data_IF_209704244770
#
_entry.id   IF_209704244770
#
_cell.length_a   1.000
_cell.length_b   1.000
_cell.length_c   1.000
_cell.angle_alpha   90.00
_cell.angle_beta   90.00
_cell.angle_gamma   90.00
#
_symmetry.space_group_name_H-M   'P 1'
#
loop_
_entity.id
_entity.type
_entity.pdbx_description
1 polymer ?
#
# COMPACT_ATOMS: atom_id res chain seq x y z
N UNK A 1 10.01 -6.08 -6.09
CA UNK A 1 11.40 -5.59 -5.30
C UNK A 1 10.84 -5.37 -3.61
N UNK A 2 11.85 -5.88 -2.48
CA UNK A 2 11.35 -6.26 -1.66
C UNK A 2 12.03 -5.07 -1.03
N UNK A 3 11.38 -4.23 0.11
CA UNK A 3 11.80 -3.58 1.03
C UNK A 3 11.90 -4.44 2.11
N UNK A 4 12.82 -4.50 3.28
CA UNK A 4 13.02 -4.58 4.37
C UNK A 4 12.98 -3.78 5.77
N UNK A 5 12.05 -3.00 6.61
CA UNK A 5 12.11 -2.49 7.63
C UNK A 5 12.10 -3.26 9.04
N UNK A 6 12.72 -2.55 9.83
CA UNK A 6 13.34 -3.26 10.59
C UNK A 6 12.75 -2.03 11.59
N UNK A 7 12.66 -0.82 11.67
CA UNK A 7 12.76 0.50 12.37
C UNK A 7 11.93 1.53 11.56
N UNK A 8 11.20 2.29 12.87
CA UNK A 8 10.37 3.32 12.44
C UNK A 8 11.39 4.70 11.41
N UNK A 9 12.87 4.52 12.00
CA UNK A 9 13.53 5.49 11.11
C UNK A 9 14.19 5.20 9.70
N UNK A 10 13.94 3.99 9.51
CA UNK A 10 13.67 3.43 8.22
C UNK A 10 12.36 3.51 7.44
N UNK A 11 11.25 3.52 8.12
CA UNK A 11 10.09 4.04 7.59
C UNK A 11 10.15 5.69 7.20
N UNK A 12 10.61 5.88 7.53
CA UNK A 12 10.24 7.99 7.03
C UNK A 12 11.47 8.10 6.84
N UNK A 13 12.34 7.69 6.44
CA UNK A 13 13.31 7.54 5.55
C UNK A 13 12.62 7.53 3.81
N UNK A 14 11.79 6.14 4.32
CA UNK A 14 11.05 6.07 2.71
C UNK A 14 10.12 6.75 2.39
N UNK A 15 9.18 7.36 3.52
CA UNK A 15 8.27 8.47 3.17
C UNK A 15 8.77 9.80 2.70
N UNK A 16 10.20 10.13 2.78
CA UNK A 16 10.64 11.32 2.47
C UNK A 16 11.01 11.03 0.84
N UNK A 17 10.91 9.54 0.22
CA UNK A 17 11.39 9.36 -1.20
C UNK A 17 10.10 9.56 -1.98
N UNK A 18 8.92 9.84 -1.78
CA UNK A 18 7.71 9.84 -2.36
C UNK A 18 7.48 11.51 -3.17
N UNK A 19 7.50 11.96 -2.57
CA UNK A 19 8.01 13.84 -2.78
C UNK A 19 8.75 13.68 -4.67
N UNK A 20 9.77 12.89 -4.62
CA UNK A 20 10.56 13.43 -5.29
C UNK A 20 10.23 12.48 -6.47
N UNK A 21 9.63 11.69 -6.62
CA UNK A 21 8.65 10.75 -7.86
C UNK A 21 7.68 11.96 -8.43
N UNK A 22 7.20 12.47 -7.23
CA UNK A 22 5.68 13.63 -8.01
C UNK A 22 6.14 14.27 -9.15
N UNK A 23 7.44 15.21 -8.59
CA UNK A 23 8.00 16.51 -9.26
C UNK A 23 7.77 16.42 -10.88
N UNK A 24 8.16 14.75 -11.30
CA UNK A 24 8.51 15.03 -12.74
C UNK A 24 7.13 14.96 -13.73
N UNK A 25 6.43 14.28 -13.04
CA UNK A 25 4.79 14.57 -13.22
C UNK A 25 4.19 15.42 -13.66
N UNK A 26 4.73 16.38 -12.31
CA UNK A 26 4.40 17.88 -12.47
C UNK A 26 4.21 18.89 -13.80
N UNK A 27 5.63 18.78 -13.95
CA UNK A 27 6.68 19.25 -15.15
C UNK A 27 5.77 19.31 -16.74
N UNK A 28 5.82 17.15 -16.70
CA UNK A 28 5.04 17.36 -18.17
C UNK A 28 3.33 17.65 -17.87
N UNK A 29 2.89 17.93 -16.83
CA UNK A 29 1.27 18.14 -16.70
C UNK A 29 1.40 20.32 -17.10
N UNK A 30 2.38 20.59 -16.67
CA UNK A 30 2.23 22.04 -16.89
C UNK A 30 2.58 22.46 -18.36
N UNK A 31 2.72 21.37 -19.25
CA UNK A 31 3.23 21.96 -21.01
C UNK A 31 1.56 21.25 -21.53
N UNK A 32 0.82 21.07 -20.81
CA UNK A 32 -0.73 20.87 -21.54
C UNK A 32 -1.11 22.10 -22.38
N UNK A 33 -1.39 21.90 -23.52
CA UNK A 33 -2.57 22.93 -23.71
C UNK A 33 -3.67 23.27 -23.30
N UNK A 34 -4.92 21.83 -23.62
CA UNK A 34 -5.88 21.85 -23.26
C UNK A 34 -6.10 21.32 -21.89
N UNK A 35 -7.62 21.00 -20.85
CA UNK A 35 -7.71 20.48 -20.03
C UNK A 35 -8.09 18.88 -20.79
N UNK A 36 -8.76 18.39 -21.61
CA UNK A 36 -8.69 17.37 -21.94
C UNK A 36 -7.33 16.68 -22.58
N UNK A 37 -6.09 17.35 -22.64
CA UNK A 37 -4.89 16.45 -23.33
C UNK A 37 -4.48 16.19 -21.62
N UNK A 38 -4.10 17.37 -20.43
CA UNK A 38 -4.20 16.74 -19.09
C UNK A 38 -4.62 15.78 -18.85
N UNK A 39 -6.09 15.34 -18.67
CA UNK A 39 -6.68 14.34 -18.02
C UNK A 39 -5.88 13.14 -19.16
N UNK A 40 -5.51 13.24 -20.76
CA UNK A 40 -5.39 11.70 -21.63
C UNK A 40 -3.50 11.50 -20.94
N UNK A 41 -2.82 12.79 -20.88
CA UNK A 41 -1.57 12.31 -20.64
C UNK A 41 -1.57 11.94 -18.82
N UNK A 42 -2.11 11.94 -18.28
CA UNK A 42 -2.45 11.67 -16.92
C UNK A 42 -2.75 9.72 -16.77
N UNK A 43 -3.76 9.25 -17.95
CA UNK A 43 -4.34 8.40 -18.18
C UNK A 43 -3.53 7.13 -18.94
N UNK A 44 -2.75 7.81 -20.08
CA UNK A 44 -2.33 7.07 -21.01
C UNK A 44 -0.71 6.78 -21.36
N UNK A 45 -0.35 8.35 -20.39
CA UNK A 45 1.16 8.53 -20.97
C UNK A 45 2.08 7.77 -19.75
N UNK A 46 3.48 7.28 -19.89
CA UNK A 46 4.28 7.20 -18.80
C UNK A 46 4.66 7.71 -18.25
N UNK A 47 3.93 9.10 -17.99
CA UNK A 47 4.56 10.58 -17.13
C UNK A 47 4.54 10.43 -15.86
N UNK A 48 4.09 9.15 -15.01
CA UNK A 48 4.57 9.11 -13.90
C UNK A 48 5.44 8.07 -13.04
N UNK A 49 5.84 7.45 -11.98
CA UNK A 49 7.09 6.73 -12.05
C UNK A 49 6.80 5.75 -10.45
N UNK A 50 7.20 4.55 -10.54
CA UNK A 50 6.69 4.05 -9.37
C UNK A 50 7.74 4.28 -8.42
N UNK A 51 7.11 4.69 -7.31
CA UNK A 51 7.71 5.26 -5.65
C UNK A 51 8.90 4.73 -5.30
N UNK A 52 9.06 3.57 -5.63
CA UNK A 52 10.27 2.81 -4.90
C UNK A 52 11.20 2.45 -5.80
N UNK A 53 10.35 1.31 -7.60
CA UNK A 53 11.14 1.04 -8.37
C UNK A 53 11.82 2.03 -9.36
N UNK A 54 11.32 3.23 -9.87
CA UNK A 54 11.17 4.00 -10.23
C UNK A 54 10.96 3.80 -11.82
N UNK A 55 10.26 2.25 -12.03
CA UNK A 55 9.91 2.49 -13.45
C UNK A 55 8.97 3.22 -13.82
N UNK A 56 8.81 3.63 -15.06
CA UNK A 56 7.46 4.20 -15.60
C UNK A 56 6.32 3.57 -15.61
N UNK A 57 5.29 4.95 -14.92
CA UNK A 57 3.46 4.54 -15.18
C UNK A 57 2.82 5.54 -15.61
N UNK A 58 1.74 5.40 -15.79
CA UNK A 58 0.73 6.84 -16.15
C UNK A 58 0.48 7.25 -14.57
N UNK A 59 -0.06 8.34 -14.63
CA UNK A 59 0.10 8.88 -13.38
C UNK A 59 -1.17 8.39 -12.25
N UNK A 60 -2.55 7.73 -13.07
CA UNK A 60 -3.14 7.39 -12.32
C UNK A 60 -2.38 6.25 -11.33
N UNK A 61 -1.51 5.08 -12.00
CA UNK A 61 -0.82 4.29 -11.36
C UNK A 61 0.15 4.42 -10.39
N UNK A 62 0.43 5.60 -10.60
CA UNK A 62 1.57 6.71 -9.93
C UNK A 62 0.60 6.84 -8.00
N UNK A 63 -0.33 7.47 -8.67
CA UNK A 63 -1.25 8.20 -7.41
C UNK A 63 -2.16 6.63 -6.87
N UNK A 64 -2.54 5.40 -7.44
CA UNK A 64 -3.02 4.00 -6.61
C UNK A 64 -1.78 3.37 -6.03
N UNK A 65 -0.30 3.47 -6.35
CA UNK A 65 1.14 2.82 -5.71
C UNK A 65 1.11 3.65 -4.84
N UNK A 66 1.31 4.68 -4.79
CA UNK A 66 1.83 5.93 -3.76
C UNK A 66 1.07 5.74 -2.64
N UNK A 67 -0.44 5.30 -2.53
CA UNK A 67 -1.40 5.64 -1.42
C UNK A 67 -1.20 4.40 -0.87
N UNK A 68 -0.93 3.07 -2.03
CA UNK A 68 -0.91 1.82 -1.34
C UNK A 68 0.14 1.69 -0.31
N UNK A 69 1.46 2.25 -1.24
CA UNK A 69 2.52 2.46 -0.05
C UNK A 69 2.45 2.92 1.13
N UNK A 70 1.76 4.15 1.36
CA UNK A 70 1.64 4.34 2.07
C UNK A 70 1.08 3.70 3.56
N UNK A 71 -0.08 3.60 3.08
CA UNK A 71 -0.73 2.66 4.04
C UNK A 71 -0.03 1.22 4.23
N UNK A 72 1.04 0.67 3.53
CA UNK A 72 1.82 -0.54 3.86
C UNK A 72 3.05 0.01 4.90
N UNK A 73 3.81 1.36 4.35
CA UNK A 73 4.41 1.68 5.37
C UNK A 73 3.44 2.21 6.95
N UNK A 74 2.27 2.82 7.12
CA UNK A 74 1.77 2.95 8.30
C UNK A 74 1.14 1.57 8.81
N UNK A 75 0.77 0.78 7.89
CA UNK A 75 0.95 -0.77 8.62
C UNK A 75 1.91 -1.20 9.79
N UNK A 76 3.00 -1.08 8.75
CA UNK A 76 4.16 -1.60 8.93
C UNK A 76 4.85 -1.23 10.55
N UNK A 77 4.46 0.49 10.94
CA UNK A 77 4.91 1.06 11.94
C UNK A 77 3.54 0.52 13.02
N UNK A 78 2.43 0.07 12.89
CA UNK A 78 1.31 -0.21 13.89
C UNK A 78 2.12 -1.75 14.11
N UNK A 79 2.38 -2.81 12.67
CA UNK A 79 3.22 -3.87 13.07
C UNK A 79 4.01 -4.12 14.46
N UNK A 80 5.04 -3.12 13.67
CA UNK A 80 6.58 -3.01 14.43
C UNK A 80 6.31 -2.86 16.18
N UNK A 81 5.10 -2.42 16.52
CA UNK A 81 4.71 -2.39 17.58
C UNK A 81 4.04 -3.36 18.85
N UNK A 82 3.31 -3.69 17.58
CA UNK A 82 2.36 -4.81 17.91
C UNK A 82 3.04 -6.69 18.13
N UNK A 83 3.82 -6.46 17.52
CA UNK A 83 4.28 -7.90 17.07
C UNK A 83 6.09 -7.38 17.34
N UNK A 84 6.72 -7.21 18.49
CA UNK A 84 7.76 -7.20 18.64
C UNK A 84 9.17 -8.17 18.54
N UNK A 85 8.33 -9.59 18.06
CA UNK A 85 9.09 -10.65 17.95
C UNK A 85 8.69 -11.10 16.72
N UNK A 86 8.35 -9.88 15.45
CA UNK A 86 8.73 -10.04 14.17
C UNK A 86 9.82 -9.89 13.67
N UNK A 87 10.77 -9.43 14.14
CA UNK A 87 12.54 -9.39 13.87
C UNK A 87 12.03 -8.26 12.85
N UNK A 88 11.26 -7.53 11.92
CA UNK A 88 10.97 -6.71 10.88
C UNK A 88 9.76 -7.14 10.43
N UNK A 89 9.62 -6.38 8.74
CA UNK A 89 8.87 -7.11 7.91
C UNK A 89 9.33 -6.72 6.33
N UNK A 90 8.95 -7.45 5.59
CA UNK A 90 9.26 -7.56 4.16
C UNK A 90 8.36 -6.82 3.32
N UNK A 91 8.38 -5.90 3.01
CA UNK A 91 7.09 -5.05 1.95
C UNK A 91 7.48 -5.33 0.68
N UNK A 92 6.09 -5.77 -0.24
CA UNK A 92 5.89 -5.55 -1.77
C UNK A 92 4.97 -5.42 -2.30
N UNK A 93 4.09 -3.75 -1.87
CA UNK A 93 2.84 -3.83 -1.78
C UNK A 93 2.40 -3.42 -3.37
N UNK A 94 1.43 -3.39 -4.17
CA UNK A 94 1.14 -3.13 -5.29
C UNK A 94 1.24 -4.20 -6.35
N UNK A 95 1.32 -5.32 -5.75
CA UNK A 95 1.24 -6.68 -6.90
C UNK A 95 2.28 -6.99 -7.70
N UNK A 96 3.41 -6.72 -6.79
CA UNK A 96 4.67 -7.58 -7.03
C UNK A 96 4.58 -8.84 -6.72
N UNK A 97 5.03 -10.24 -7.68
CA UNK A 97 4.50 -11.13 -7.12
C UNK A 97 5.52 -11.86 -6.32
N UNK A 98 6.97 -10.74 -6.14
CA UNK A 98 7.99 -11.05 -5.49
C UNK A 98 7.42 -11.62 -4.22
N UNK A 99 6.66 -11.37 -3.31
CA UNK A 99 5.89 -12.09 -2.35
C UNK A 99 4.08 -12.67 -2.17
N UNK A 100 4.27 -13.40 -1.31
CA UNK A 100 2.75 -14.08 -1.07
C UNK A 100 1.91 -12.66 -1.15
N UNK A 101 2.13 -12.09 0.22
CA UNK A 101 1.05 -11.04 1.24
C UNK A 101 1.73 -9.97 0.69
N UNK A 102 1.22 -8.52 0.70
CA UNK A 102 2.24 -7.59 0.29
C UNK A 102 2.85 -7.06 1.86
N UNK A 103 2.49 -7.46 3.05
CA UNK A 103 3.67 -7.33 4.57
C UNK A 103 4.14 -8.33 4.70
N UNK A 104 5.02 -8.73 5.21
CA UNK A 104 5.29 -10.32 5.92
C UNK A 104 6.15 -9.92 6.91
N UNK A 105 6.11 -10.75 8.33
CA UNK A 105 7.46 -10.69 9.30
C UNK A 105 8.65 -11.54 8.57
N UNK A 106 9.68 -10.93 9.25
CA UNK A 106 10.94 -11.50 8.96
C UNK A 106 11.25 -12.81 9.92
N UNK A 107 10.53 -13.16 10.79
CA UNK A 107 10.64 -14.28 11.63
C UNK A 107 9.35 -14.92 10.74
N UNK A 108 9.57 -16.33 9.92
CA UNK A 108 8.28 -16.58 8.71
C UNK A 108 7.25 -17.35 9.60
N UNK A 109 5.96 -16.99 8.86
CA UNK A 109 4.71 -17.83 9.27
C UNK A 109 4.05 -16.66 10.77
N UNK A 110 4.84 -15.68 11.15
CA UNK A 110 4.41 -15.15 12.21
C UNK A 110 2.77 -14.04 12.09
N UNK A 111 3.87 -13.31 10.96
CA UNK A 111 2.48 -12.07 10.73
C UNK A 111 2.55 -12.09 9.10
N UNK A 112 1.59 -11.44 8.42
CA UNK A 112 1.22 -11.81 6.80
C UNK A 112 -0.29 -10.60 6.36
N UNK A 113 -0.18 -9.54 5.78
CA UNK A 113 -1.01 -8.32 5.61
C UNK A 113 -1.27 -7.92 3.98
N UNK A 114 -2.53 -7.80 3.81
CA UNK A 114 -2.49 -6.83 2.45
C UNK A 114 -2.76 -5.61 2.76
N UNK A 115 -2.48 -4.54 2.26
CA UNK A 115 -2.42 -3.49 1.90
C UNK A 115 -3.21 -2.58 0.70
N UNK A 116 -4.09 -1.90 0.95
CA UNK A 116 -4.60 -0.68 0.28
C UNK A 116 -5.23 0.65 0.00
N UNK A 117 -5.21 1.29 -0.55
CA UNK A 117 -5.80 2.86 -0.41
C UNK A 117 -6.95 2.79 -1.73
N UNK A 118 -8.22 3.31 -1.64
CA UNK A 118 -8.83 2.94 -2.12
C UNK A 118 -10.49 4.48 -1.61
N UNK A 119 -10.71 4.75 -3.08
CA UNK A 119 -12.36 5.88 -2.34
C UNK A 119 -12.92 5.23 -1.44
N UNK A 120 -13.03 3.67 -1.18
CA UNK A 120 -13.95 2.89 -0.25
C UNK A 120 -13.28 1.53 -0.42
N UNK A 121 -13.73 0.81 0.43
CA UNK A 121 -12.93 -0.61 0.87
C UNK A 121 -13.57 -1.55 0.22
N UNK A 122 -15.15 -1.09 -0.08
CA UNK A 122 -16.18 -1.55 -1.51
C UNK A 122 -15.47 -1.75 -2.90
N UNK A 123 -14.72 -1.01 -3.26
CA UNK A 123 -14.65 -0.27 -4.42
C UNK A 123 -13.81 -1.48 -5.56
N UNK A 124 -14.22 -2.33 -6.51
CA UNK A 124 -14.17 -3.08 -7.67
C UNK A 124 -13.82 -4.36 -6.23
N UNK A 125 -14.12 -4.68 -5.67
CA UNK A 125 -13.94 -5.85 -4.50
C UNK A 125 -12.59 -6.01 -4.36
N UNK A 126 -11.76 -5.00 -3.89
CA UNK A 126 -10.77 -5.06 -3.13
C UNK A 126 -10.40 -5.82 -2.08
N UNK A 127 -10.80 -5.23 -0.85
CA UNK A 127 -11.11 -6.00 0.18
C UNK A 127 -11.31 -7.46 0.59
N UNK A 128 -12.35 -7.75 -0.79
CA UNK A 128 -13.37 -9.00 -0.64
C UNK A 128 -12.17 -10.08 -1.37
N UNK A 129 -11.24 -9.92 -2.52
CA UNK A 129 -10.02 -10.41 -2.98
C UNK A 129 -9.02 -10.19 -1.88
N UNK A 130 -8.64 -9.53 -1.03
CA UNK A 130 -7.68 -9.41 0.00
C UNK A 130 -8.01 -10.54 0.96
N UNK A 131 -9.06 -10.30 1.60
CA UNK A 131 -9.34 -11.37 2.45
C UNK A 131 -9.51 -12.59 2.48
N UNK A 132 -9.90 -12.95 0.90
CA UNK A 132 -9.88 -14.78 0.59
C UNK A 132 -8.44 -14.88 0.30
N UNK A 133 -7.47 -13.65 -0.09
CA UNK A 133 -6.17 -14.59 0.13
C UNK A 133 -5.66 -14.45 1.07
N UNK A 134 -6.03 -13.57 1.98
CA UNK A 134 -5.41 -13.56 3.81
C UNK A 134 -6.44 -14.97 4.50
N UNK A 135 -7.54 -15.64 4.07
CA UNK A 135 -8.14 -16.44 4.29
C UNK A 135 -6.63 -17.93 3.94
N UNK A 136 -6.62 -18.08 3.31
CA UNK A 136 -5.39 -18.99 2.64
C UNK A 136 -4.06 -18.84 3.08
N UNK A 137 -3.77 -18.19 3.97
CA UNK A 137 -2.56 -17.98 4.23
C UNK A 137 -2.21 -18.52 5.55
N UNK A 138 -0.69 -18.88 6.05
CA UNK A 138 -0.79 -19.56 6.36
C UNK A 138 -0.10 -19.19 8.13
N UNK A 139 0.05 -17.76 8.10
CA UNK A 139 0.73 -16.82 9.46
C UNK A 139 -0.50 -16.69 10.01
N UNK A 140 0.39 -16.88 11.67
CA UNK A 140 -0.65 -17.01 12.47
C UNK A 140 -1.50 -15.95 12.79
N UNK A 141 -0.56 -14.29 12.41
CA UNK A 141 -1.73 -13.19 13.04
C UNK A 141 -1.69 -12.73 11.61
N UNK A 142 -2.91 -12.09 11.01
CA UNK A 142 -3.80 -12.10 9.77
C UNK A 142 -4.19 -10.75 9.34
N UNK A 143 -3.92 -9.23 8.91
CA UNK A 143 -4.35 -8.23 8.58
C UNK A 143 -4.90 -8.12 7.36
N UNK A 144 -6.02 -7.02 6.84
CA UNK A 144 -5.55 -6.00 6.08
C UNK A 144 -5.79 -4.81 6.27
N UNK A 145 -4.77 -4.04 5.79
CA UNK A 145 -5.01 -2.69 6.17
C UNK A 145 -5.28 -1.56 5.03
N UNK A 146 -6.16 -0.51 5.40
CA UNK A 146 -6.44 -0.18 4.34
C UNK A 146 -6.93 1.66 4.77
N UNK A 147 -6.76 2.31 3.41
CA UNK A 147 -6.76 3.50 3.87
C UNK A 147 -8.63 3.78 2.72
N UNK A 148 -9.09 4.86 3.18
CA UNK A 148 -10.64 5.24 2.59
C UNK A 148 -11.22 6.42 3.33
N UNK A 149 -11.31 7.52 2.37
CA UNK A 149 -12.08 8.28 2.85
C UNK A 149 -13.40 8.38 3.93
N UNK A 150 -13.59 8.65 5.07
CA UNK A 150 -14.81 8.46 5.66
C UNK A 150 -14.91 7.13 6.40
N UNK A 151 -13.61 6.41 6.23
CA UNK A 151 -13.43 5.78 7.71
C UNK A 151 -13.01 5.79 8.74
N UNK A 152 -13.75 5.49 10.13
CA UNK A 152 -12.97 5.92 11.30
C UNK A 152 -11.46 5.20 11.34
N UNK A 153 -10.93 5.77 11.81
CA UNK A 153 -9.36 4.87 12.38
C UNK A 153 -8.78 3.95 13.31
N UNK A 154 -8.56 3.12 13.08
CA UNK A 154 -8.37 1.62 13.71
C UNK A 154 -8.89 0.41 13.66
N UNK A 155 -9.73 -0.72 13.77
CA UNK A 155 -10.03 -1.54 13.48
C UNK A 155 -11.41 -1.37 13.17
N UNK A 156 -12.15 -1.83 12.10
CA UNK A 156 -13.23 -2.10 11.46
C UNK A 156 -13.80 -3.62 11.70
N UNK A 157 -13.93 -3.81 13.18
CA UNK A 157 -14.88 -5.40 12.71
C UNK A 157 -15.89 -5.55 12.21
N UNK A 158 -16.92 -4.96 11.45
CA UNK A 158 -18.42 -4.61 10.69
C UNK A 158 -17.50 -5.79 9.19
N UNK A 159 -16.46 -5.38 8.68
CA UNK A 159 -15.72 -5.85 7.68
C UNK A 159 -14.80 -6.78 7.57
N UNK A 160 -14.56 -7.35 9.21
CA UNK A 160 -14.15 -8.85 8.90
C UNK A 160 -15.19 -10.00 9.06
N UNK A 161 -14.77 -10.43 7.67
CA UNK A 161 -15.28 -11.18 7.05
C UNK A 161 -14.93 -13.10 7.14
N UNK A 162 -13.64 -12.71 7.45
CA UNK A 162 -12.68 -13.92 7.63
C UNK A 162 -12.49 -14.64 8.71
N UNK A 163 -12.62 -15.44 9.77
CA UNK A 163 -11.95 -15.60 10.85
C UNK A 163 -10.66 -15.45 11.41
N UNK A 164 -10.00 -14.67 12.08
CA UNK A 164 -8.55 -14.79 12.04
C UNK A 164 -7.89 -13.92 11.45
N UNK A 165 -8.74 -12.86 10.71
CA UNK A 165 -8.19 -11.99 9.95
C UNK A 165 -8.56 -10.65 10.38
N UNK A 166 -7.95 -9.66 11.14
CA UNK A 166 -8.48 -8.19 11.13
C UNK A 166 -8.31 -7.44 10.26
N UNK A 167 -9.23 -6.05 10.16
CA UNK A 167 -9.52 -5.70 9.28
C UNK A 167 -8.78 -3.74 10.14
N UNK A 168 -8.25 -3.43 9.58
CA UNK A 168 -7.77 -1.78 10.17
C UNK A 168 -7.48 -0.70 9.11
N UNK A 169 -8.48 0.09 8.95
CA UNK A 169 -8.04 1.81 8.73
C UNK A 169 -7.10 2.45 9.24
N UNK A 170 -5.95 2.65 8.57
CA UNK A 170 -4.70 3.58 9.07
C UNK A 170 -5.07 4.83 8.47
N UNK A 171 -3.95 6.05 9.01
CA UNK A 171 -3.82 7.52 8.67
C UNK A 171 -2.99 7.79 7.41
N UNK A 172 -2.79 8.45 6.94
CA UNK A 172 -2.03 8.42 5.69
C UNK A 172 -2.17 9.91 5.79
#
# INVERSE_FOLDING_TARGET
>A
MILTIHTSDELNAHLATLDDATAKAMTVLRAAVTPREVLRRMKFEPIGFHPISHQPLNLIEQINQTFTFMVALKATEWLLHRHPDAGGFHLAPGASFAQPLDIMSVEPGLVGAESFAAVSPNNNGKLVKDLKKLAGAAETYRYAFFYAPNFPFGRVTHLEKITGVEVHCVEI
#
